data_IF_406796846773
#
_entry.id   IF_406796846773
#
_cell.length_a   1.000
_cell.length_b   1.000
_cell.length_c   1.000
_cell.angle_alpha   90.00
_cell.angle_beta   90.00
_cell.angle_gamma   90.00
#
_symmetry.space_group_name_H-M   'P 1'
#
loop_
_entity.id
_entity.type
_entity.pdbx_description
1 polymer ?
#
# COMPACT_ATOMS: atom_id res chain seq x y z
N UNK A 1 -14.74 13.84 -35.55
CA UNK A 1 -14.43 14.79 -34.05
C UNK A 1 -13.87 14.17 -33.19
N UNK A 2 -12.45 14.69 -32.62
CA UNK A 2 -11.78 14.18 -31.81
C UNK A 2 -12.23 14.29 -30.83
N UNK A 3 -12.82 13.29 -29.97
CA UNK A 3 -13.27 13.44 -28.48
C UNK A 3 -12.62 13.73 -27.90
N UNK A 4 -13.10 14.76 -26.60
CA UNK A 4 -12.24 15.15 -25.49
C UNK A 4 -12.21 14.13 -24.35
N UNK A 5 -10.91 14.60 -23.36
CA UNK A 5 -10.60 13.59 -22.45
C UNK A 5 -11.68 12.92 -21.26
N UNK A 6 -13.07 14.34 -21.14
CA UNK A 6 -13.91 13.66 -20.57
C UNK A 6 -15.17 12.40 -21.19
N UNK A 7 -15.06 13.01 -22.35
CA UNK A 7 -15.33 12.08 -23.20
C UNK A 7 -14.93 10.14 -23.47
N UNK A 8 -13.80 10.52 -23.26
CA UNK A 8 -13.03 9.03 -23.18
C UNK A 8 -13.33 8.54 -21.59
N UNK A 9 -13.29 9.44 -20.79
CA UNK A 9 -13.45 9.01 -19.16
C UNK A 9 -14.88 7.67 -19.54
N UNK A 10 -16.03 9.20 -19.67
CA UNK A 10 -17.36 9.14 -19.83
C UNK A 10 -17.53 7.79 -20.56
N UNK A 11 -16.74 7.17 -21.57
CA UNK A 11 -17.05 5.82 -22.37
C UNK A 11 -16.25 4.84 -21.73
N UNK A 12 -15.03 4.86 -20.49
CA UNK A 12 -14.24 4.10 -20.12
C UNK A 12 -15.42 3.83 -18.30
N UNK A 13 -15.83 4.74 -17.94
CA UNK A 13 -17.29 4.45 -17.10
C UNK A 13 -18.31 3.34 -17.51
N UNK A 14 -18.60 3.42 -19.28
CA UNK A 14 -19.56 2.57 -19.17
C UNK A 14 -19.20 1.15 -19.85
N UNK A 15 -17.84 1.10 -20.11
CA UNK A 15 -17.16 -0.68 -19.95
C UNK A 15 -16.90 -1.43 -18.33
N UNK A 16 -17.55 -2.17 -18.39
CA UNK A 16 -17.47 -2.99 -16.98
C UNK A 16 -15.64 -3.36 -17.08
N UNK A 17 -15.23 -2.94 -16.02
CA UNK A 17 -13.52 -3.03 -15.29
C UNK A 17 -13.04 -3.22 -14.16
N UNK A 18 -13.79 -4.12 -13.26
CA UNK A 18 -13.47 -4.17 -11.80
C UNK A 18 -12.00 -4.95 -12.04
N UNK A 19 -11.31 -5.12 -11.03
CA UNK A 19 -9.89 -5.70 -10.66
C UNK A 19 -10.03 -7.29 -11.26
N UNK A 20 -9.05 -7.44 -12.44
CA UNK A 20 -9.21 -9.33 -12.49
C UNK A 20 -10.19 -9.28 -13.70
N UNK A 21 -10.73 -8.40 -13.99
CA UNK A 21 -12.33 -8.33 -15.35
C UNK A 21 -11.72 -7.02 -16.26
N UNK A 22 -10.61 -6.80 -16.50
CA UNK A 22 -10.56 -5.83 -17.20
C UNK A 22 -10.65 -5.92 -18.88
N UNK A 23 -10.83 -7.46 -18.97
CA UNK A 23 -10.87 -7.62 -20.36
C UNK A 23 -11.68 -6.59 -21.62
N UNK A 24 -13.09 -6.53 -21.25
CA UNK A 24 -13.66 -5.61 -21.89
C UNK A 24 -13.08 -4.18 -21.97
N UNK A 25 -12.60 -3.64 -21.27
CA UNK A 25 -11.81 -2.53 -21.46
C UNK A 25 -10.39 -2.23 -22.59
N UNK A 26 -9.46 -3.63 -22.40
CA UNK A 26 -8.25 -4.01 -22.86
C UNK A 26 -9.29 -4.21 -24.37
N UNK A 27 -10.25 -4.48 -24.74
CA UNK A 27 -10.70 -4.84 -26.05
C UNK A 27 -11.35 -3.90 -26.67
N UNK A 28 -11.60 -2.65 -25.40
CA UNK A 28 -11.42 -1.07 -26.36
C UNK A 28 -10.35 -0.49 -26.37
N UNK A 29 -9.76 -0.93 -25.67
CA UNK A 29 -8.19 0.09 -25.68
C UNK A 29 -7.71 -0.55 -26.86
N UNK A 30 -7.42 -1.93 -27.25
CA UNK A 30 -6.85 -2.78 -28.58
C UNK A 30 -7.38 -2.20 -29.88
N UNK A 31 -8.74 -1.91 -29.87
CA UNK A 31 -9.88 -1.49 -31.26
C UNK A 31 -9.61 -0.09 -31.44
N UNK A 32 -9.24 0.73 -30.42
CA UNK A 32 -8.81 2.02 -30.57
C UNK A 32 -7.12 2.43 -31.22
N UNK A 33 -6.35 1.32 -30.50
CA UNK A 33 -5.16 1.60 -31.00
C UNK A 33 -5.32 0.93 -33.22
N UNK A 34 -6.36 0.03 -33.04
CA UNK A 34 -6.65 -0.63 -34.96
C UNK A 34 -7.25 0.61 -35.63
N UNK A 35 -7.82 1.35 -34.86
CA UNK A 35 -8.73 2.24 -35.86
C UNK A 35 -7.44 3.91 -35.91
N UNK A 36 -6.97 3.95 -35.31
CA UNK A 36 -5.96 5.14 -35.26
C UNK A 36 -4.61 4.66 -35.52
N UNK A 37 -4.64 3.28 -36.61
CA UNK A 37 -3.47 2.89 -37.13
C UNK A 37 -2.13 2.86 -36.17
N UNK A 38 -2.07 2.85 -34.96
CA UNK A 38 -1.10 2.74 -33.66
C UNK A 38 -0.71 1.28 -33.57
N UNK A 39 0.77 1.11 -33.54
CA UNK A 39 1.32 -0.27 -33.11
C UNK A 39 1.14 -0.32 -31.77
N UNK A 40 0.84 -1.44 -31.45
CA UNK A 40 0.27 -2.08 -30.11
C UNK A 40 1.04 -3.33 -29.66
N UNK A 41 1.18 -3.57 -28.56
CA UNK A 41 1.43 -4.81 -27.96
C UNK A 41 -0.04 -5.31 -27.09
N UNK A 42 -0.31 -7.04 -26.76
CA UNK A 42 -0.97 -6.93 -25.90
C UNK A 42 -0.19 -8.74 -25.46
N UNK A 43 -0.05 -8.04 -23.64
CA UNK A 43 0.24 -9.73 -23.06
C UNK A 43 -0.70 -10.54 -22.91
N UNK A 44 -0.57 -11.78 -22.06
CA UNK A 44 -1.75 -13.13 -21.98
C UNK A 44 -2.39 -12.38 -20.70
N UNK A 45 -2.00 -12.06 -19.73
CA UNK A 45 -2.38 -11.17 -18.58
C UNK A 45 -3.53 -9.91 -18.82
N UNK A 46 -2.99 -8.96 -19.84
CA UNK A 46 -3.77 -8.28 -20.42
C UNK A 46 -3.15 -7.06 -20.69
N UNK A 47 -2.53 -6.56 -20.29
CA UNK A 47 -1.48 -5.53 -20.24
C UNK A 47 -1.19 -5.25 -21.73
N UNK A 48 -1.14 -3.55 -21.78
CA UNK A 48 -1.24 -3.03 -23.00
C UNK A 48 -0.55 -1.91 -23.25
N UNK A 49 0.37 -1.82 -24.23
CA UNK A 49 1.20 -0.80 -24.80
C UNK A 49 0.81 -0.51 -25.96
N UNK A 50 0.55 0.99 -26.42
CA UNK A 50 0.40 1.40 -27.50
C UNK A 50 1.64 2.77 -27.90
N UNK A 51 1.92 2.78 -28.75
CA UNK A 51 3.23 3.31 -29.35
C UNK A 51 2.34 4.36 -30.37
N UNK A 52 3.30 5.85 -30.04
CA UNK A 52 2.97 7.36 -30.82
C UNK A 52 4.35 7.48 -31.20
N UNK A 53 4.54 7.20 -32.67
CA UNK A 53 5.77 8.16 -33.46
C UNK A 53 5.90 9.60 -32.71
N UNK A 54 7.45 9.99 -32.85
CA UNK A 54 7.39 11.08 -32.18
C UNK A 54 6.63 12.08 -33.51
N UNK A 55 6.59 13.32 -33.00
CA UNK A 55 5.49 14.73 -34.05
C UNK A 55 7.28 14.91 -35.03
N UNK A 56 6.82 15.43 -35.77
CA UNK A 56 7.87 16.20 -36.40
C UNK A 56 8.80 17.16 -35.77
N UNK A 57 10.08 17.20 -35.89
CA UNK A 57 11.20 17.81 -35.35
C UNK A 57 11.59 16.78 -33.96
N UNK A 58 11.01 15.84 -33.41
CA UNK A 58 10.91 15.79 -32.55
C UNK A 58 11.74 13.98 -32.21
N UNK A 59 11.72 13.72 -33.70
CA UNK A 59 12.17 12.04 -33.76
C UNK A 59 14.01 11.73 -33.20
N UNK A 60 14.39 12.76 -32.61
CA UNK A 60 15.80 12.88 -32.17
C UNK A 60 15.91 12.97 -30.43
N UNK A 61 14.63 13.15 -29.95
CA UNK A 61 14.19 13.63 -28.24
C UNK A 61 14.30 11.75 -27.91
N UNK A 62 14.25 11.51 -26.30
CA UNK A 62 14.24 10.23 -26.37
C UNK A 62 12.81 10.28 -25.59
N UNK A 63 11.78 9.02 -26.00
CA UNK A 63 10.78 8.29 -25.37
C UNK A 63 10.44 8.72 -24.45
N UNK A 64 9.44 8.72 -24.02
CA UNK A 64 8.22 8.97 -22.56
C UNK A 64 7.66 7.79 -22.74
N UNK A 65 7.39 7.18 -21.54
CA UNK A 65 6.62 6.19 -21.00
C UNK A 65 5.23 6.96 -19.93
N UNK A 66 4.39 6.78 -20.44
CA UNK A 66 3.44 7.37 -20.20
C UNK A 66 2.48 6.18 -19.27
N UNK A 67 1.65 6.13 -17.82
CA UNK A 67 1.20 5.08 -17.60
C UNK A 67 0.67 5.09 -17.00
N UNK A 68 -0.50 4.32 -16.21
CA UNK A 68 -1.16 4.28 -15.86
C UNK A 68 -2.33 2.82 -15.60
N UNK A 69 -3.41 2.56 -14.64
CA UNK A 69 -4.07 1.14 -14.85
C UNK A 69 -5.46 1.20 -15.12
N UNK A 70 -6.15 0.17 -15.62
CA UNK A 70 -7.05 -0.47 -16.60
C UNK A 70 -8.36 -0.59 -15.64
N UNK A 71 -7.72 -1.29 -14.26
CA UNK A 71 -9.01 -2.21 -13.52
C UNK A 71 -9.29 -0.63 -12.50
N UNK A 72 -10.60 -0.97 -11.70
CA UNK A 72 -10.96 0.15 -10.59
C UNK A 72 -11.28 -1.35 -9.64
N UNK A 73 -11.02 -0.26 -8.44
CA UNK A 73 -11.95 -0.98 -7.12
C UNK A 73 -13.47 -1.02 -7.10
N UNK A 74 -14.46 -2.19 -6.72
CA UNK A 74 -15.57 -2.61 -7.47
C UNK A 74 -16.08 -2.56 -6.01
N UNK A 75 -16.73 -1.38 -5.29
CA UNK A 75 -17.22 -0.81 -3.90
C UNK A 75 -18.52 0.02 -4.34
N UNK A 76 -19.47 -0.70 -3.29
CA UNK A 76 -21.02 -0.01 -3.27
C UNK A 76 -21.41 -0.06 -2.28
N UNK A 77 -22.87 1.27 -2.43
CA UNK A 77 -23.64 1.01 -1.44
C UNK A 77 -24.28 -0.02 -1.04
N UNK A 78 -24.75 -0.20 0.64
CA UNK A 78 -24.86 -1.47 0.46
C UNK A 78 -26.66 -1.68 0.11
N UNK A 79 -27.22 -0.64 -0.33
CA UNK A 79 -28.31 -1.10 -0.71
C UNK A 79 -28.23 -0.88 -2.52
N UNK A 80 -26.94 -0.63 -2.77
CA UNK A 80 -26.94 -0.94 -4.52
C UNK A 80 -27.19 -1.94 -4.86
N UNK A 81 -27.92 -2.52 -6.36
CA UNK A 81 -27.91 -4.09 -6.88
C UNK A 81 -26.98 -3.52 -8.24
N UNK A 82 -25.89 -2.57 -8.38
CA UNK A 82 -25.31 -2.70 -9.28
C UNK A 82 -24.45 -3.74 -8.89
N UNK A 83 -24.22 -4.43 -10.50
CA UNK A 83 -23.20 -5.81 -10.66
C UNK A 83 -22.33 -4.74 -11.41
N UNK A 84 -20.79 -4.52 -10.92
CA UNK A 84 -19.62 -4.41 -11.45
C UNK A 84 -18.86 -5.51 -12.61
N UNK A 85 -19.77 -6.42 -13.07
CA UNK A 85 -19.18 -7.60 -14.47
C UNK A 85 -20.40 -7.00 -15.54
N UNK A 86 -21.23 -6.46 -15.02
CA UNK A 86 -22.14 -6.68 -16.12
C UNK A 86 -22.76 -4.86 -16.53
N UNK A 87 -22.68 -4.63 -15.70
CA UNK A 87 -23.50 -2.89 -15.90
C UNK A 87 -22.47 -2.07 -16.19
N UNK A 88 -23.04 -0.94 -16.81
CA UNK A 88 -22.22 0.05 -16.89
C UNK A 88 -22.68 1.16 -15.93
N UNK A 89 -21.21 2.01 -15.31
CA UNK A 89 -21.88 2.65 -13.76
C UNK A 89 -22.70 4.18 -14.48
N UNK A 90 -23.50 4.39 -13.75
CA UNK A 90 -24.38 5.45 -13.90
C UNK A 90 -23.75 7.07 -13.00
N UNK A 91 -23.00 7.59 -14.51
CA UNK A 91 -22.28 8.61 -13.69
C UNK A 91 -23.34 9.78 -13.84
N UNK A 92 -23.10 11.14 -13.33
CA UNK A 92 -23.90 12.16 -12.62
C UNK A 92 -23.03 13.29 -12.46
N UNK A 93 -22.76 14.38 -13.16
CA UNK A 93 -22.49 15.65 -12.89
C UNK A 93 -23.19 16.27 -11.66
N UNK A 94 -22.65 17.28 -10.61
CA UNK A 94 -23.27 17.79 -9.62
C UNK A 94 -22.05 18.71 -9.61
N UNK A 95 -22.27 20.41 -9.13
CA UNK A 95 -20.99 21.03 -8.46
C UNK A 95 -19.84 21.08 -9.23
N UNK A 96 -19.54 20.67 -10.59
CA UNK A 96 -18.14 20.53 -10.94
C UNK A 96 -17.55 19.57 -11.22
N UNK A 97 -18.23 18.03 -10.11
CA UNK A 97 -17.87 17.02 -10.02
C UNK A 97 -18.10 16.51 -10.88
N UNK A 98 -18.00 15.03 -11.64
CA UNK A 98 -18.26 13.61 -12.08
C UNK A 98 -17.99 12.78 -10.77
N UNK A 99 -19.67 12.44 -10.64
CA UNK A 99 -19.69 11.24 -9.92
C UNK A 99 -20.17 9.93 -10.25
N UNK A 100 -20.43 8.99 -9.90
CA UNK A 100 -21.56 7.31 -10.33
C UNK A 100 -22.56 7.23 -8.81
N UNK A 101 -23.37 6.57 -9.23
CA UNK A 101 -24.87 6.30 -8.36
C UNK A 101 -24.43 5.51 -7.61
N UNK A 102 -24.09 5.54 -6.69
CA UNK A 102 -23.87 4.31 -5.07
C UNK A 102 -22.65 3.32 -5.58
N UNK A 103 -21.75 3.56 -6.54
CA UNK A 103 -20.87 3.19 -6.61
C UNK A 103 -19.33 3.77 -6.55
N UNK A 104 -18.43 3.39 -6.83
CA UNK A 104 -17.08 3.55 -6.78
C UNK A 104 -17.50 4.27 -8.39
N UNK A 105 -16.15 5.39 -8.68
CA UNK A 105 -16.59 6.06 -10.25
C UNK A 105 -15.39 5.24 -10.97
N UNK A 106 -14.16 4.61 -10.62
CA UNK A 106 -12.99 4.48 -11.18
C UNK A 106 -12.07 5.59 -11.88
N UNK A 107 -12.68 6.38 -11.28
CA UNK A 107 -11.83 7.95 -11.27
C UNK A 107 -10.23 7.54 -11.40
N UNK A 108 -9.74 6.84 -10.46
CA UNK A 108 -8.57 5.70 -10.14
C UNK A 108 -8.14 4.40 -10.65
N UNK A 109 -7.83 4.08 -11.60
CA UNK A 109 -6.97 5.27 -12.45
C UNK A 109 -7.87 5.32 -13.86
N UNK A 110 -8.54 5.22 -14.25
CA UNK A 110 -9.87 5.59 -15.44
C UNK A 110 -9.03 7.02 -16.04
N UNK A 111 -9.02 7.79 -15.02
CA UNK A 111 -8.50 9.01 -15.79
C UNK A 111 -7.20 9.31 -16.95
N UNK A 112 -5.84 8.29 -16.00
CA UNK A 112 -4.97 7.88 -16.86
C UNK A 112 -5.27 7.34 -18.25
N UNK A 113 -5.95 6.56 -18.13
CA UNK A 113 -6.52 5.96 -19.77
C UNK A 113 -7.31 6.86 -20.40
N UNK A 114 -8.04 7.91 -19.54
CA UNK A 114 -8.69 8.77 -20.65
C UNK A 114 -7.57 9.84 -21.20
N UNK A 115 -6.79 10.00 -20.31
CA UNK A 115 -5.74 11.28 -20.79
C UNK A 115 -4.65 10.58 -22.31
N UNK A 116 -4.58 9.40 -21.40
CA UNK A 116 -3.64 8.42 -22.25
C UNK A 116 -4.02 8.39 -23.73
N UNK A 117 -5.38 8.07 -23.85
CA UNK A 117 -6.42 8.09 -25.49
C UNK A 117 -6.75 9.33 -26.03
N UNK A 118 -6.66 10.35 -25.21
CA UNK A 118 -7.31 11.79 -25.73
C UNK A 118 -5.11 12.20 -26.52
N UNK A 119 -4.38 11.96 -25.65
CA UNK A 119 -3.26 12.20 -26.63
C UNK A 119 -2.77 10.88 -27.40
N UNK A 120 -2.96 9.89 -27.25
CA UNK A 120 -2.98 9.40 -28.69
C UNK A 120 -3.36 9.30 -30.10
N UNK A 121 -4.85 9.80 -30.02
CA UNK A 121 -6.14 10.36 -30.94
C UNK A 121 -5.35 11.74 -31.31
N UNK A 122 -4.49 12.66 -30.70
CA UNK A 122 -4.28 14.17 -31.38
C UNK A 122 -3.55 14.37 -31.79
N UNK A 123 -3.11 14.60 -32.87
CA UNK A 123 -2.19 14.68 -33.89
C UNK A 123 -1.52 16.15 -33.85
N UNK A 124 -2.38 17.04 -33.43
CA UNK A 124 -1.97 18.56 -33.14
C UNK A 124 -1.15 18.90 -32.32
N UNK A 125 -0.52 18.16 -31.33
CA UNK A 125 0.38 18.89 -30.29
C UNK A 125 1.77 18.10 -30.81
N UNK A 126 2.63 19.20 -30.07
CA UNK A 126 4.61 18.25 -29.90
C UNK A 126 4.73 17.36 -28.99
N UNK A 127 5.51 16.52 -29.50
CA UNK A 127 5.76 15.06 -28.70
C UNK A 127 6.99 14.45 -28.96
N UNK A 128 7.79 14.05 -28.35
CA UNK A 128 8.42 13.17 -28.17
C UNK A 128 7.91 11.65 -28.60
N UNK A 129 8.67 10.31 -29.31
CA UNK A 129 8.08 9.35 -29.22
C UNK A 129 7.09 8.93 -27.64
N UNK A 130 5.86 8.61 -27.79
CA UNK A 130 5.35 8.12 -26.98
C UNK A 130 5.05 6.49 -26.85
N UNK A 131 5.37 6.15 -25.68
CA UNK A 131 4.88 4.57 -25.00
C UNK A 131 3.68 4.48 -23.73
N UNK A 132 2.44 4.09 -24.15
CA UNK A 132 1.35 4.29 -23.70
C UNK A 132 1.44 3.25 -23.18
N UNK A 133 1.04 2.38 -21.98
CA UNK A 133 1.60 1.35 -21.16
C UNK A 133 -0.24 1.50 -20.01
N UNK A 134 -0.69 0.44 -20.55
CA UNK A 134 -1.88 0.38 -19.73
C UNK A 134 -2.01 -1.21 -19.29
N UNK A 135 -1.93 -0.84 -17.64
CA UNK A 135 -2.14 -2.17 -16.64
C UNK A 135 -3.44 -2.61 -16.22
N UNK A 136 -2.92 -4.09 -15.93
CA UNK A 136 -4.14 -4.94 -14.85
C UNK A 136 -4.09 -5.03 -13.81
N UNK A 137 -5.00 -5.29 -12.94
CA UNK A 137 -4.84 -5.92 -11.42
C UNK A 137 -3.91 -4.73 -10.43
N UNK A 138 -3.56 -3.37 -10.58
CA UNK A 138 -3.33 -2.64 -9.96
C UNK A 138 -3.57 -2.62 -8.55
N UNK A 139 -4.52 -2.47 -8.19
CA UNK A 139 -5.70 -2.67 -6.75
C UNK A 139 -5.78 -3.90 -6.31
N UNK A 140 -5.43 -5.23 -6.73
CA UNK A 140 -5.14 -6.24 -5.99
C UNK A 140 -3.54 -6.86 -5.71
N UNK A 141 -3.00 -7.20 -6.54
CA UNK A 141 -2.18 -7.81 -7.26
C UNK A 141 -0.49 -6.75 -7.41
N UNK A 142 -1.19 -6.55 -8.27
CA UNK A 142 0.17 -5.76 -8.98
C UNK A 142 0.43 -6.43 -9.64
N UNK A 143 -0.43 -7.53 -10.78
CA UNK A 143 -0.11 -8.74 -11.74
C UNK A 143 0.32 -8.29 -12.84
N UNK A 144 -0.36 -7.08 -13.46
CA UNK A 144 -0.18 -6.95 -14.49
C UNK A 144 1.28 -5.76 -14.61
N UNK A 145 1.87 -4.86 -13.70
CA UNK A 145 2.75 -4.35 -13.98
C UNK A 145 4.29 -5.57 -13.84
N UNK A 146 4.13 -6.87 -12.87
CA UNK A 146 4.94 -7.86 -12.88
C UNK A 146 5.19 -9.03 -14.19
N UNK A 147 4.29 -8.78 -15.38
CA UNK A 147 4.15 -9.83 -16.63
C UNK A 147 4.49 -8.88 -17.40
N UNK A 148 5.08 -7.38 -17.51
CA UNK A 148 5.35 -6.61 -18.79
C UNK A 148 6.19 -6.42 -18.98
N UNK A 149 6.41 -7.10 -20.99
CA UNK A 149 7.32 -7.14 -21.57
C UNK A 149 8.76 -6.16 -21.38
N UNK A 150 9.86 -5.98 -21.73
CA UNK A 150 10.92 -5.18 -20.38
C UNK A 150 11.07 -4.80 -22.05
N UNK A 151 11.39 -5.54 -23.22
CA UNK A 151 11.28 -5.04 -24.28
C UNK A 151 10.22 -4.30 -25.12
N UNK A 152 9.28 -4.30 -24.38
CA UNK A 152 8.33 -3.15 -24.65
C UNK A 152 8.94 -1.80 -24.33
N UNK A 153 9.85 -1.22 -23.31
CA UNK A 153 9.49 -0.38 -23.08
C UNK A 153 11.34 0.08 -23.53
N UNK A 154 11.79 1.56 -24.11
CA UNK A 154 12.16 2.18 -24.35
C UNK A 154 12.75 3.30 -23.72
N UNK A 155 11.60 3.89 -22.93
CA UNK A 155 11.59 5.13 -22.45
C UNK A 155 12.37 4.43 -20.92
N UNK A 156 13.25 6.14 -20.94
CA UNK A 156 14.06 6.10 -19.63
C UNK A 156 13.21 7.45 -18.67
N UNK A 157 12.39 7.90 -19.05
CA UNK A 157 11.67 8.57 -18.35
C UNK A 157 10.03 8.28 -18.17
N UNK A 158 9.27 8.49 -17.04
CA UNK A 158 8.46 7.68 -16.89
C UNK A 158 7.54 8.77 -16.48
N UNK A 159 6.14 8.96 -16.81
CA UNK A 159 5.05 9.72 -16.33
C UNK A 159 3.80 9.08 -15.96
N UNK A 160 4.04 8.68 -14.52
CA UNK A 160 2.79 7.66 -13.98
C UNK A 160 1.71 8.68 -14.11
N UNK A 161 -0.08 8.19 -14.62
CA UNK A 161 -0.57 9.43 -14.37
C UNK A 161 -1.59 9.04 -13.50
N UNK A 162 -1.19 7.96 -12.50
CA UNK A 162 -1.70 7.28 -11.18
C UNK A 162 -1.60 8.36 -10.13
N UNK A 163 -1.89 9.41 -10.36
CA UNK A 163 -1.99 11.22 -8.98
C UNK A 163 -3.35 11.41 -8.74
N UNK A 164 -3.83 11.43 -7.88
CA UNK A 164 -5.13 11.75 -7.09
C UNK A 164 -5.35 13.07 -6.66
N UNK A 165 -4.18 14.45 -6.79
CA UNK A 165 -4.12 16.01 -6.57
C UNK A 165 -3.00 16.45 -7.44
N UNK A 166 -4.07 17.43 -8.55
CA UNK A 166 -3.66 18.46 -9.24
C UNK A 166 -2.50 19.06 -8.11
N UNK A 167 -1.18 19.56 -8.80
CA UNK A 167 -0.25 20.46 -8.18
C UNK A 167 0.76 19.38 -7.26
N UNK A 168 0.46 18.07 -6.72
CA UNK A 168 1.42 17.22 -6.26
C UNK A 168 1.84 15.96 -7.17
N UNK A 169 3.42 15.57 -6.59
CA UNK A 169 3.97 14.17 -7.30
C UNK A 169 4.46 13.68 -6.23
N UNK A 170 4.44 12.27 -6.37
CA UNK A 170 4.36 11.46 -5.85
C UNK A 170 5.83 11.39 -6.03
N UNK A 171 6.80 10.89 -5.37
CA UNK A 171 8.36 11.18 -5.55
C UNK A 171 8.75 9.62 -4.78
N UNK A 172 8.69 9.24 -4.08
CA UNK A 172 8.77 7.47 -3.53
C UNK A 172 7.49 6.83 -3.11
N UNK A 173 7.72 5.46 -3.42
CA UNK A 173 6.22 4.50 -2.72
C UNK A 173 6.88 3.55 -1.71
N UNK A 174 6.97 3.32 -1.36
CA UNK A 174 6.91 2.14 0.04
C UNK A 174 6.95 0.60 -0.54
N UNK A 175 7.92 0.01 -0.86
CA UNK A 175 7.52 -1.42 -1.06
C UNK A 175 7.32 -2.34 0.17
N UNK A 176 6.93 -3.79 0.41
CA UNK A 176 6.91 -4.44 1.93
C UNK A 176 6.97 -6.05 1.14
N UNK A 177 6.70 -6.60 2.48
CA UNK A 177 6.55 -8.01 2.73
C UNK A 177 6.38 -8.44 4.17
N UNK A 178 5.43 -9.31 4.26
CA UNK A 178 4.73 -9.99 5.31
C UNK A 178 5.43 -11.39 5.54
N UNK A 179 5.84 -11.10 6.78
CA UNK A 179 6.51 -12.32 7.47
C UNK A 179 5.18 -13.11 8.92
N UNK A 180 5.27 -14.11 7.97
CA UNK A 180 4.90 -15.03 9.25
C UNK A 180 5.90 -16.16 9.80
N UNK A 181 5.62 -15.45 11.58
CA UNK A 181 6.65 -16.48 12.25
C UNK A 181 5.76 -17.09 12.83
N UNK A 182 5.99 -18.18 13.41
CA UNK A 182 5.39 -19.90 13.51
C UNK A 182 6.33 -20.41 14.79
N UNK A 183 5.72 -20.60 15.82
CA UNK A 183 5.93 -21.91 16.21
C UNK A 183 5.33 -22.84 16.62
N UNK A 184 6.20 -24.19 16.52
CA UNK A 184 4.63 -25.41 16.39
C UNK A 184 4.54 -25.28 17.76
N UNK A 185 3.12 -25.52 18.29
CA UNK A 185 2.83 -25.87 19.25
C UNK A 185 2.39 -26.99 20.00
N UNK A 186 3.18 -27.34 21.04
CA UNK A 186 2.70 -28.93 21.36
C UNK A 186 2.35 -28.08 22.97
N UNK A 187 1.04 -28.91 22.71
CA UNK A 187 0.04 -28.70 24.17
C UNK A 187 0.11 -29.93 25.22
N UNK A 188 0.62 -29.35 26.46
CA UNK A 188 0.54 -30.18 27.51
C UNK A 188 -0.31 -29.55 28.79
N UNK A 189 -0.97 -30.68 29.24
CA UNK A 189 -1.98 -30.53 30.35
C UNK A 189 -0.98 -30.01 31.95
N UNK A 190 -2.01 -28.85 32.30
CA UNK A 190 -1.77 -28.07 33.48
C UNK A 190 -2.75 -27.71 34.10
N UNK A 191 -2.60 -27.64 35.33
CA UNK A 191 -3.46 -27.47 36.60
C UNK A 191 -3.08 -26.20 37.56
N UNK A 192 -1.96 -25.75 36.69
CA UNK A 192 -1.37 -24.30 37.66
C UNK A 192 -3.20 -23.47 37.05
N UNK A 193 -2.74 -21.76 37.99
CA UNK A 193 -3.70 -21.01 38.38
C UNK A 193 -3.49 -20.00 36.88
N UNK A 194 -4.39 -20.39 35.99
CA UNK A 194 -4.57 -19.56 34.68
C UNK A 194 -5.21 -17.97 34.69
N UNK A 195 -4.71 -17.20 33.93
CA UNK A 195 -5.24 -15.67 33.83
C UNK A 195 -5.46 -15.45 32.10
N UNK A 196 -6.30 -14.42 32.17
CA UNK A 196 -6.89 -14.04 30.65
C UNK A 196 -6.22 -12.33 31.13
N UNK A 197 -5.27 -12.05 30.20
CA UNK A 197 -4.78 -11.10 30.19
C UNK A 197 -4.97 -10.16 28.93
N UNK A 198 -6.08 -9.06 28.82
CA UNK A 198 -6.39 -8.36 27.86
C UNK A 198 -6.24 -7.27 27.83
N UNK A 199 -4.99 -6.74 26.54
CA UNK A 199 -5.00 -5.44 26.19
C UNK A 199 -5.91 -5.16 25.33
N UNK A 200 -6.14 -3.51 25.91
CA UNK A 200 -7.33 -2.95 24.91
C UNK A 200 -7.04 -1.17 25.03
N UNK A 201 -7.94 -1.03 24.19
CA UNK A 201 -8.19 0.49 24.50
C UNK A 201 -7.30 1.26 23.46
N UNK A 202 -6.31 0.88 22.63
CA UNK A 202 -5.31 1.78 21.64
C UNK A 202 -5.86 2.07 20.48
N UNK A 203 -5.12 2.93 19.80
CA UNK A 203 -6.14 3.76 18.84
C UNK A 203 -6.04 3.14 17.40
N UNK A 204 -4.94 1.94 17.00
CA UNK A 204 -5.14 1.64 16.17
C UNK A 204 -4.38 2.74 15.20
N UNK A 205 -4.84 2.01 13.88
CA UNK A 205 -4.69 2.55 12.43
C UNK A 205 -3.83 1.87 11.22
N UNK A 206 -4.00 2.33 9.80
CA UNK A 206 -3.64 1.51 8.92
C UNK A 206 -1.74 2.08 9.31
N UNK A 207 -0.72 0.32 9.42
CA UNK A 207 0.67 1.11 9.58
C UNK A 207 1.18 1.89 8.47
N UNK A 208 0.93 2.06 7.16
CA UNK A 208 1.13 3.01 6.47
C UNK A 208 1.25 4.60 6.75
N UNK A 209 0.11 4.68 7.50
CA UNK A 209 -0.27 6.15 7.94
C UNK A 209 -0.17 6.96 9.16
N UNK A 210 -0.50 5.37 9.79
CA UNK A 210 -0.35 5.83 11.73
C UNK A 210 0.85 5.43 12.47
N UNK A 211 1.65 4.61 11.32
CA UNK A 211 2.83 4.71 12.36
C UNK A 211 3.85 5.10 12.67
N UNK A 212 3.73 6.60 11.78
CA UNK A 212 5.03 7.61 12.09
C UNK A 212 4.29 8.56 13.40
N UNK A 213 3.05 8.17 14.17
CA UNK A 213 2.71 8.72 15.17
C UNK A 213 2.90 7.93 16.58
N UNK A 214 4.04 6.79 16.45
CA UNK A 214 4.69 5.87 16.99
C UNK A 214 3.29 5.66 18.35
N UNK A 215 2.26 5.01 17.92
CA UNK A 215 1.08 4.39 18.58
C UNK A 215 1.33 2.73 18.98
N UNK A 216 0.65 3.16 20.42
CA UNK A 216 0.98 1.45 20.96
C UNK A 216 0.24 0.68 20.47
N UNK A 217 0.96 -0.73 20.33
CA UNK A 217 0.84 -2.33 19.94
C UNK A 217 0.24 -3.02 21.03
N UNK A 218 -0.72 -3.78 21.05
CA UNK A 218 -1.02 -5.04 21.70
C UNK A 218 -0.38 -5.79 22.17
N UNK A 219 0.19 -6.27 20.89
CA UNK A 219 0.98 -7.33 20.88
C UNK A 219 2.64 -7.06 21.42
N UNK A 220 2.97 -5.59 21.28
CA UNK A 220 4.00 -5.12 21.41
C UNK A 220 4.34 -5.26 23.39
N UNK A 221 2.97 -4.38 23.31
CA UNK A 221 3.27 -4.15 25.01
C UNK A 221 3.02 -5.49 26.25
N UNK A 222 1.98 -6.45 25.47
CA UNK A 222 2.01 -7.65 26.49
C UNK A 222 3.46 -8.35 26.07
N UNK A 223 4.09 -8.56 25.18
CA UNK A 223 5.30 -9.30 24.83
C UNK A 223 6.12 -8.35 26.10
N UNK A 224 6.42 -7.37 26.22
CA UNK A 224 7.10 -6.75 27.30
C UNK A 224 6.83 -6.58 28.57
N UNK A 225 5.71 -6.65 28.55
CA UNK A 225 4.59 -6.57 30.52
C UNK A 225 5.29 -8.27 30.59
N UNK A 226 5.04 -9.21 29.59
CA UNK A 226 5.19 -10.78 30.27
C UNK A 226 6.72 -11.18 30.44
N UNK A 227 7.55 -10.10 29.46
CA UNK A 227 9.12 -10.70 29.59
C UNK A 227 9.88 -9.98 31.19
N UNK A 228 9.01 -8.66 31.22
CA UNK A 228 8.98 -8.07 32.79
C UNK A 228 9.33 -9.44 33.50
N UNK A 229 7.55 -9.96 33.77
CA UNK A 229 7.57 -10.39 34.97
C UNK A 229 8.79 -12.08 34.72
N UNK A 230 8.80 -12.46 33.31
CA UNK A 230 9.67 -13.40 33.30
C UNK A 230 11.57 -13.39 34.14
N UNK A 231 11.83 -11.94 33.91
CA UNK A 231 12.86 -11.12 34.03
C UNK A 231 13.16 -11.04 35.17
N UNK A 232 11.95 -11.19 36.30
CA UNK A 232 11.72 -10.82 37.72
C UNK A 232 11.25 -11.98 38.32
N UNK A 233 11.48 -13.29 37.83
CA UNK A 233 11.37 -14.95 37.93
C UNK A 233 10.01 -15.30 38.31
N UNK A 234 8.84 -14.77 37.89
CA UNK A 234 7.80 -14.96 37.39
C UNK A 234 7.35 -16.46 36.49
N UNK A 235 7.04 -17.33 36.54
CA UNK A 235 6.58 -18.38 35.59
C UNK A 235 5.83 -17.57 35.13
N UNK A 236 5.66 -17.88 33.66
CA UNK A 236 4.61 -17.88 32.85
C UNK A 236 4.76 -18.36 31.54
N UNK A 237 3.52 -19.20 31.49
CA UNK A 237 3.91 -20.28 30.53
C UNK A 237 2.13 -19.78 29.85
N UNK A 238 2.31 -19.53 28.09
CA UNK A 238 1.26 -19.28 27.15
C UNK A 238 0.06 -20.92 27.11
N UNK A 239 -0.86 -20.54 27.15
CA UNK A 239 -1.91 -21.00 26.77
C UNK A 239 -3.10 -20.89 25.30
N UNK A 240 -3.00 -19.27 25.37
CA UNK A 240 -2.87 -18.97 23.84
C UNK A 240 -2.85 -17.75 24.12
N UNK A 241 -2.89 -16.83 22.23
CA UNK A 241 -2.63 -15.99 22.19
C UNK A 241 -3.53 -15.39 20.98
N UNK A 242 -4.56 -14.53 21.11
CA UNK A 242 -5.03 -13.76 19.89
C UNK A 242 -5.19 -12.14 20.04
N UNK A 243 -4.78 -12.10 18.87
CA UNK A 243 -4.31 -10.13 18.42
C UNK A 243 -4.43 -9.56 17.48
N UNK A 244 -5.02 -8.76 17.01
CA UNK A 244 -4.88 -8.14 15.54
C UNK A 244 -6.15 -8.67 14.50
N UNK A 245 -6.00 -8.22 13.56
CA UNK A 245 -7.11 -9.11 12.88
C UNK A 245 -6.39 -8.66 11.30
N UNK A 246 -5.57 -7.70 10.92
CA UNK A 246 -4.96 -7.25 9.70
C UNK A 246 -3.38 -6.84 9.91
N UNK A 247 -3.02 -7.85 8.85
CA UNK A 247 -1.61 -7.07 8.80
C UNK A 247 -0.98 -5.85 8.99
N UNK A 248 -1.73 -5.04 7.79
CA UNK A 248 -1.63 -3.99 7.71
C UNK A 248 -2.22 -3.15 8.43
N UNK A 249 -2.97 -3.17 10.12
CA UNK A 249 -3.51 -2.99 10.71
C UNK A 249 -2.22 -2.65 12.41
N UNK A 250 -2.28 -1.31 12.79
CA UNK A 250 -1.40 -1.43 14.28
C UNK A 250 -2.67 -2.17 15.11
N UNK A 251 -2.31 -2.93 15.80
CA UNK A 251 -3.05 -4.08 16.76
C UNK A 251 -3.13 -3.43 17.78
N UNK A 252 -4.34 -2.77 18.07
CA UNK A 252 -5.05 -1.90 19.42
C UNK A 252 -5.11 -2.37 20.49
N UNK A 253 -6.02 -4.00 20.17
CA UNK A 253 -6.22 -5.27 20.86
C UNK A 253 -5.61 -6.38 21.12
N UNK A 254 -5.53 -7.28 22.58
CA UNK A 254 -5.01 -8.54 22.69
C UNK A 254 -5.69 -9.16 23.60
N UNK A 255 -5.60 -10.71 23.50
CA UNK A 255 -6.13 -11.31 24.52
C UNK A 255 -5.39 -12.21 24.44
N UNK A 256 -4.06 -12.72 25.70
CA UNK A 256 -3.17 -13.58 26.35
C UNK A 256 -3.37 -14.41 26.92
N UNK A 257 -3.49 -15.47 27.32
CA UNK A 257 -4.35 -16.11 27.97
C UNK A 257 -2.39 -17.37 28.62
N UNK A 258 -2.68 -17.42 29.91
CA UNK A 258 -1.22 -18.26 30.32
C UNK A 258 -1.53 -18.71 31.78
N UNK A 259 -0.68 -19.65 31.96
CA UNK A 259 -0.42 -20.45 33.72
C UNK A 259 0.56 -19.65 34.08
N UNK A 260 0.29 -20.36 35.38
CA UNK A 260 1.52 -19.39 36.59
C UNK A 260 1.10 -19.90 37.63
N UNK A 261 2.48 -20.86 38.39
CA UNK A 261 2.39 -20.91 39.66
C UNK A 261 3.01 -20.33 40.64
N UNK A 262 3.16 -18.68 39.85
CA UNK A 262 3.36 -17.86 41.23
C UNK A 262 2.63 -17.54 41.74
N UNK A 263 3.22 -16.67 43.26
CA UNK A 263 2.41 -16.21 43.82
C UNK A 263 1.56 -14.98 43.23
N UNK A 264 -0.05 -15.29 43.12
CA UNK A 264 -1.28 -14.69 42.66
C UNK A 264 -1.09 -12.95 42.81
N UNK A 265 -0.88 -12.61 44.09
CA UNK A 265 -0.73 -11.21 44.20
C UNK A 265 0.13 -10.65 43.82
N UNK A 266 1.41 -11.11 44.29
CA UNK A 266 3.12 -10.78 43.54
C UNK A 266 2.64 -10.32 42.26
N UNK A 267 2.48 -11.27 41.58
CA UNK A 267 1.97 -11.28 39.99
C UNK A 267 1.23 -10.19 39.57
N UNK A 268 -0.01 -10.58 40.13
CA UNK A 268 -0.95 -9.10 39.70
C UNK A 268 -0.33 -7.89 39.79
N UNK A 269 -0.13 -7.83 41.19
CA UNK A 269 0.53 -6.60 41.53
C UNK A 269 1.78 -5.99 40.41
N UNK A 270 2.88 -6.91 40.04
CA UNK A 270 3.82 -6.83 39.10
C UNK A 270 3.13 -6.68 37.97
N UNK A 271 2.39 -7.20 37.49
CA UNK A 271 1.44 -6.69 35.54
C UNK A 271 0.96 -5.43 36.02
N UNK A 272 0.37 -5.07 37.49
CA UNK A 272 -0.37 -3.69 37.35
C UNK A 272 0.40 -2.57 37.24
N UNK A 273 1.91 -2.72 37.65
CA UNK A 273 3.05 -1.78 38.07
C UNK A 273 3.76 -1.36 36.31
N UNK A 274 3.75 -2.82 35.92
CA UNK A 274 4.37 -2.29 33.94
C UNK A 274 3.44 -2.32 33.24
N UNK A 275 2.31 -2.25 33.41
CA UNK A 275 1.17 -1.92 32.82
C UNK A 275 0.89 0.05 32.58
N UNK A 276 0.93 0.49 34.12
CA UNK A 276 0.95 1.98 34.14
C UNK A 276 2.19 2.57 33.89
N UNK A 277 3.40 1.58 33.93
CA UNK A 277 4.74 2.35 33.01
C UNK A 277 4.32 2.56 31.49
N UNK A 278 3.45 1.36 30.88
CA UNK A 278 2.92 1.10 29.58
C UNK A 278 2.05 2.66 29.12
N UNK A 279 1.12 2.78 30.35
CA UNK A 279 0.03 3.98 29.70
C UNK A 279 1.19 5.03 30.16
N UNK A 280 2.05 5.26 31.23
CA UNK A 280 2.67 6.83 30.51
C UNK A 280 3.53 6.39 29.14
N UNK A 281 3.97 6.04 28.77
CA UNK A 281 4.69 5.92 27.72
C UNK A 281 3.86 5.97 26.32
N UNK A 282 2.53 5.93 26.60
CA UNK A 282 1.38 6.28 25.58
C UNK A 282 0.20 7.01 26.41
N UNK A 283 0.71 8.49 26.27
CA UNK A 283 0.04 9.23 27.39
C UNK A 283 -1.30 9.61 26.50
N UNK A 284 -1.49 9.79 25.17
CA UNK A 284 -2.55 9.95 24.41
C UNK A 284 -3.52 8.94 23.57
N UNK A 285 -3.04 7.97 24.76
CA UNK A 285 -3.67 6.73 23.94
C UNK A 285 -5.28 6.13 25.36
N UNK A 286 -5.93 6.01 25.14
CA UNK A 286 -6.75 4.99 26.11
C UNK A 286 -6.43 3.87 26.42
N UNK A 287 -5.15 3.63 26.42
CA UNK A 287 -4.69 1.99 26.83
C UNK A 287 -4.92 1.87 28.07
N UNK A 288 -5.80 0.62 27.66
CA UNK A 288 -6.32 -0.10 29.60
C UNK A 288 -5.87 -1.18 29.03
N UNK A 289 -6.33 -2.59 29.96
CA UNK A 289 -6.44 -3.72 30.66
C UNK A 289 -6.97 -4.74 31.39
N UNK A 290 -7.81 -5.60 31.55
CA UNK A 290 -7.92 -6.70 32.34
C UNK A 290 -7.01 -7.70 32.44
N UNK A 291 -7.01 -8.22 33.77
CA UNK A 291 -6.20 -9.46 34.05
C UNK A 291 -7.27 -10.18 35.25
N UNK A 292 -7.90 -11.07 34.48
CA UNK A 292 -9.02 -11.88 35.29
C UNK A 292 -7.92 -13.32 35.31
N UNK A 293 -8.77 -14.14 36.70
CA UNK A 293 -8.61 -15.52 36.33
C UNK A 293 -9.24 -16.34 35.59
N UNK A 294 -9.01 -17.48 35.06
CA UNK A 294 -8.90 -18.43 33.89
C UNK A 294 -8.74 -19.58 34.74
N UNK A 295 -9.94 -21.01 34.53
CA UNK A 295 -9.23 -22.44 34.65
C UNK A 295 -8.65 -22.96 33.12
N UNK A 296 -7.75 -22.69 32.48
CA UNK A 296 -6.81 -23.55 31.98
C UNK A 296 -6.38 -24.68 31.85
N UNK A 297 -6.76 -25.96 31.09
CA UNK A 297 -6.32 -27.22 30.98
C UNK A 297 -4.55 -27.09 30.26
N UNK A 298 -4.42 -26.38 29.49
CA UNK A 298 -3.09 -26.53 28.55
C UNK A 298 -2.46 -25.60 29.05
N UNK A 299 -1.06 -25.61 28.35
CA UNK A 299 -0.06 -24.77 27.72
C UNK A 299 0.80 -25.31 26.97
N UNK A 300 1.27 -24.07 26.12
CA UNK A 300 2.19 -24.15 25.15
C UNK A 300 4.03 -24.57 25.53
N UNK A 301 4.01 -25.69 25.37
CA UNK A 301 5.66 -26.26 25.97
C UNK A 301 6.61 -24.93 25.22
N UNK A 302 7.61 -24.85 26.39
CA UNK A 302 8.42 -23.68 25.94
C UNK A 302 8.26 -22.46 25.57
N UNK A 303 6.77 -22.20 25.82
CA UNK A 303 6.04 -20.56 25.07
C UNK A 303 6.80 -19.41 25.11
N UNK A 304 8.33 -19.34 26.44
CA UNK A 304 8.68 -18.60 26.73
C UNK A 304 9.46 -17.71 25.48
N UNK A 305 9.85 -18.98 24.88
CA UNK A 305 10.57 -18.50 23.89
C UNK A 305 9.30 -17.43 22.70
N UNK A 306 8.39 -17.57 22.78
CA UNK A 306 7.22 -16.39 21.88
C UNK A 306 7.46 -14.68 23.29
N UNK A 307 7.85 -15.29 24.36
CA UNK A 307 7.65 -13.78 25.12
C UNK A 307 8.83 -13.37 24.81
N UNK A 308 10.17 -13.82 24.26
CA UNK A 308 11.29 -13.28 24.38
C UNK A 308 11.19 -12.80 22.96
N UNK A 309 11.05 -13.08 22.07
CA UNK A 309 10.47 -12.74 20.44
C UNK A 309 9.89 -11.66 20.68
N UNK A 310 8.39 -11.54 21.39
CA UNK A 310 7.98 -10.41 21.42
C UNK A 310 8.56 -9.29 21.34
N UNK A 311 9.20 -9.51 22.75
CA UNK A 311 9.74 -8.07 23.87
C UNK A 311 10.71 -7.73 22.63
N UNK A 312 11.91 -8.80 21.82
CA UNK A 312 12.77 -8.15 21.38
C UNK A 312 12.42 -7.51 19.45
N UNK A 313 11.66 -8.61 19.57
CA UNK A 313 11.33 -8.21 18.15
C UNK A 313 11.31 -6.83 18.19
N UNK A 314 11.78 -5.64 16.62
CA UNK A 314 11.44 -4.73 15.97
C UNK A 314 9.89 -4.59 16.08
N UNK A 315 9.59 -2.76 16.27
CA UNK A 315 8.33 -2.55 15.90
C UNK A 315 7.85 -0.84 15.80
N UNK A 316 7.34 -0.76 14.80
CA UNK A 316 7.32 1.09 15.03
C UNK A 316 7.86 1.44 13.65
N UNK A 317 8.60 2.86 13.38
CA UNK A 317 9.55 3.57 12.38
C UNK A 317 11.30 3.15 12.40
N UNK A 318 11.77 2.32 12.22
CA UNK A 318 13.01 2.02 12.18
C UNK A 318 13.88 3.11 12.05
N UNK A 319 14.25 3.67 10.51
CA UNK A 319 14.36 5.18 9.98
C UNK A 319 13.19 6.23 9.12
N UNK A 320 13.88 7.30 9.28
CA UNK A 320 13.48 8.62 9.17
C UNK A 320 13.87 8.60 7.64
N UNK A 321 13.11 9.50 6.75
CA UNK A 321 13.98 9.84 5.57
C UNK A 321 14.82 11.37 6.04
N UNK A 322 15.82 11.40 5.22
CA UNK A 322 16.75 12.44 5.18
C UNK A 322 16.33 13.41 4.54
N UNK A 323 15.17 13.46 3.58
CA UNK A 323 14.82 14.90 2.29
C UNK A 323 13.59 14.99 3.26
N UNK A 324 12.42 14.20 3.49
CA UNK A 324 10.73 14.51 4.29
C UNK A 324 10.82 14.28 5.47
N UNK A 325 10.79 15.64 6.03
CA UNK A 325 10.30 15.69 8.11
C UNK A 325 9.89 14.52 8.28
N UNK A 326 9.75 13.73 9.44
CA UNK A 326 9.67 12.90 10.08
C UNK A 326 8.71 11.45 9.21
N UNK A 327 9.17 11.27 7.49
CA UNK A 327 8.39 10.92 7.41
C UNK A 327 9.19 9.20 6.98
N UNK A 328 8.33 7.97 7.48
CA UNK A 328 9.05 6.79 7.61
C UNK A 328 9.82 6.19 6.48
N UNK A 329 10.64 5.58 5.95
CA UNK A 329 11.59 5.36 5.30
C UNK A 329 11.78 3.52 5.33
N UNK A 330 11.91 3.09 6.75
CA UNK A 330 11.77 1.37 6.98
C UNK A 330 10.96 1.40 8.34
N UNK A 331 9.49 0.62 8.16
CA UNK A 331 8.94 0.50 9.78
C UNK A 331 8.95 -1.29 9.74
N UNK A 332 8.33 -1.61 10.57
CA UNK A 332 7.46 -2.64 11.30
C UNK A 332 6.83 -2.99 11.89
N UNK A 333 5.46 -3.71 11.39
CA UNK A 333 4.12 -3.68 12.20
C UNK A 333 3.88 -5.23 12.22
N UNK A 334 3.86 -5.39 13.67
CA UNK A 334 3.09 -6.27 14.73
C UNK A 334 1.72 -6.52 14.36
N UNK A 335 0.94 -6.88 13.04
CA UNK A 335 -0.38 -6.74 12.69
C UNK A 335 -1.30 -7.95 13.38
N UNK A 336 -0.93 -9.42 13.75
CA UNK A 336 -1.66 -10.05 13.60
C UNK A 336 -0.86 -11.15 15.03
N UNK A 337 -1.47 -12.17 15.47
CA UNK A 337 -1.20 -13.25 16.25
C UNK A 337 -2.31 -14.59 16.57
N UNK A 338 -2.04 -15.36 16.41
CA UNK A 338 -3.02 -16.06 16.39
C UNK A 338 -2.60 -17.49 16.83
N UNK A 339 -3.52 -18.15 17.76
CA UNK A 339 -2.80 -19.92 18.11
C UNK A 339 -3.86 -20.86 17.47
N UNK A 340 -3.43 -21.25 16.95
CA UNK A 340 -3.81 -22.65 16.20
C UNK A 340 -4.02 -23.90 17.21
N UNK A 341 -4.36 -24.96 16.72
CA UNK A 341 -4.29 -26.43 17.29
C UNK A 341 -2.74 -26.81 17.34
N UNK A 342 -2.44 -26.25 15.63
CA UNK A 342 -0.41 -26.93 15.77
C UNK A 342 -0.42 -26.09 15.64
N UNK A 343 0.11 -24.78 16.14
CA UNK A 343 0.75 -23.26 16.60
C UNK A 343 0.32 -21.99 16.72
N UNK A 344 1.39 -21.54 16.65
CA UNK A 344 1.05 -19.54 17.41
C UNK A 344 1.30 -19.10 15.91
N UNK A 345 1.25 -18.60 15.35
CA UNK A 345 1.68 -17.85 14.21
C UNK A 345 1.39 -16.36 14.55
N UNK A 346 2.68 -15.25 14.06
CA UNK A 346 3.00 -14.26 14.10
C UNK A 346 2.83 -13.65 12.71
N UNK A 347 1.95 -12.29 12.19
CA UNK A 347 2.55 -11.71 10.98
C UNK A 347 2.71 -10.36 11.15
N UNK A 348 3.56 -10.28 10.33
CA UNK A 348 4.43 -8.83 10.90
C UNK A 348 4.32 -8.15 8.81
N UNK A 349 4.67 -7.23 9.27
CA UNK A 349 4.27 -6.44 8.03
C UNK A 349 5.24 -5.37 7.70
N UNK A 350 6.56 -5.30 7.13
CA UNK A 350 7.38 -4.67 7.11
C UNK A 350 7.53 -4.12 5.81
N UNK A 351 8.18 -2.38 5.65
CA UNK A 351 7.83 -1.53 4.75
C UNK A 351 9.11 -0.95 4.46
N UNK A 352 9.16 -0.69 3.51
CA UNK A 352 10.52 0.30 2.76
C UNK A 352 10.50 0.49 1.74
N UNK A 353 10.77 1.99 1.28
CA UNK A 353 11.24 2.66 -0.12
C UNK A 353 12.35 2.27 -0.89
N UNK A 354 13.19 1.38 -0.13
CA UNK A 354 14.49 0.61 -0.39
C UNK A 354 14.63 -0.60 -0.18
N UNK A 355 14.73 -1.42 -1.32
CA UNK A 355 15.41 -2.59 -0.95
C UNK A 355 16.12 -3.40 -0.09
N UNK A 356 17.19 -2.77 0.05
CA UNK A 356 18.55 -2.70 1.09
C UNK A 356 18.04 -2.80 2.25
N UNK A 357 17.37 -2.25 2.86
CA UNK A 357 16.93 -1.68 3.72
C UNK A 357 15.93 -2.56 4.19
N UNK A 358 15.17 -3.09 3.57
CA UNK A 358 14.06 -3.78 3.96
C UNK A 358 14.88 -5.41 4.04
N UNK A 359 15.62 -5.82 3.02
CA UNK A 359 16.10 -7.42 2.97
C UNK A 359 17.02 -7.24 4.44
N UNK A 360 17.65 -6.11 5.02
CA UNK A 360 18.45 -6.02 6.21
C UNK A 360 17.73 -6.10 7.42
N UNK A 361 16.30 -5.59 7.81
CA UNK A 361 15.24 -5.66 8.41
C UNK A 361 14.67 -7.11 8.61
N UNK A 362 14.15 -7.98 6.87
CA UNK A 362 13.92 -9.45 7.09
C UNK A 362 14.79 -10.10 7.56
N UNK A 363 16.32 -9.77 7.53
CA UNK A 363 17.11 -10.92 8.07
C UNK A 363 17.59 -10.98 9.41
N UNK A 364 16.97 -9.38 9.64
CA UNK A 364 17.44 -8.84 11.37
C UNK A 364 16.14 -10.05 11.97
N UNK A 365 15.17 -9.76 11.93
CA UNK A 365 13.95 -10.44 11.86
C UNK A 365 14.71 -12.25 11.71
N UNK A 366 14.32 -12.74 11.15
CA UNK A 366 14.46 -14.24 10.75
C UNK A 366 15.81 -14.55 11.67
N UNK A 367 16.91 -13.84 11.84
CA UNK A 367 17.68 -14.37 12.86
C UNK A 367 17.47 -14.40 14.75
N UNK A 368 16.60 -13.06 14.68
CA UNK A 368 16.09 -13.40 16.21
C UNK A 368 15.33 -14.19 15.95
N UNK A 369 14.19 -14.24 14.72
CA UNK A 369 13.30 -15.75 15.43
C UNK A 369 14.15 -16.66 15.42
N UNK A 370 14.90 -17.31 14.89
CA UNK A 370 16.04 -18.48 14.49
C UNK A 370 16.64 -18.89 15.62
N UNK A 371 17.02 -17.82 16.95
CA UNK A 371 17.51 -17.64 18.11
C UNK A 371 16.36 -18.68 19.31
N UNK A 372 15.08 -17.71 18.75
CA UNK A 372 14.36 -18.72 19.60
C UNK A 372 13.48 -19.66 19.21
N UNK A 373 14.09 -20.37 18.04
CA UNK A 373 13.31 -21.44 17.74
C UNK A 373 12.33 -21.75 16.63
N UNK A 374 12.04 -20.38 16.03
CA UNK A 374 10.79 -19.86 14.92
C UNK A 374 11.11 -19.98 14.01
N UNK A 375 10.21 -20.42 13.13
CA UNK A 375 10.70 -20.17 11.74
C UNK A 375 9.77 -19.11 11.50
N UNK A 376 10.43 -18.83 10.42
CA UNK A 376 9.94 -16.99 9.27
C UNK A 376 9.92 -17.85 7.85
N UNK A 377 8.43 -17.59 7.08
CA UNK A 377 7.98 -17.49 5.96
C UNK A 377 7.79 -15.96 5.60
N UNK A 378 8.17 -15.58 4.48
CA UNK A 378 7.61 -14.39 3.18
C UNK A 378 6.96 -14.81 2.72
N UNK A 379 5.87 -13.98 2.79
CA UNK A 379 4.73 -13.98 2.39
C UNK A 379 4.94 -12.16 1.36
N UNK A 380 3.65 -12.11 0.10
CA UNK A 380 3.02 -10.59 -0.39
C UNK A 380 4.20 -9.85 -0.56
N UNK A 381 5.41 -10.04 -1.16
CA UNK A 381 6.66 -9.09 -1.30
C UNK A 381 5.83 -8.37 -2.71
N UNK A 382 6.10 -6.93 -2.05
CA UNK A 382 6.44 -5.89 -3.49
C UNK A 382 7.56 -4.96 -3.40
N UNK A 383 7.58 -4.12 -4.42
CA UNK A 383 8.71 -3.24 -4.67
C UNK A 383 8.30 -1.92 -4.46
N UNK A 384 9.52 -0.86 -3.54
CA UNK A 384 9.35 0.03 -3.30
C UNK A 384 10.35 0.64 -4.21
N UNK A 385 10.07 2.18 -4.76
CA UNK A 385 10.38 3.47 -5.14
C UNK A 385 11.11 4.45 -4.45
N UNK A 386 12.57 4.32 -4.64
CA UNK A 386 13.54 5.44 -3.85
C UNK A 386 13.50 6.76 -4.10
N UNK A 387 13.27 7.85 -3.18
CA UNK A 387 13.63 8.82 -3.75
C UNK A 387 14.70 8.97 -4.25
N UNK A 388 14.76 10.11 -5.72
CA UNK A 388 16.39 10.34 -6.55
C UNK A 388 16.27 12.19 -5.79
N UNK A 389 16.85 12.41 -5.80
CA UNK A 389 17.36 13.74 -5.29
C UNK A 389 17.90 14.12 -6.51
N UNK A 390 17.96 14.18 -7.79
CA UNK A 390 18.93 14.25 -8.93
C UNK A 390 17.86 14.13 -10.08
N UNK A 391 16.71 13.56 -9.99
CA UNK A 391 15.75 13.31 -10.94
C UNK A 391 15.89 15.07 -11.77
N UNK A 392 15.49 14.55 -12.98
CA UNK A 392 15.83 15.72 -14.76
C UNK A 392 14.33 15.81 -14.79
N UNK A 393 13.57 14.59 -14.66
CA UNK A 393 12.00 14.88 -15.17
C UNK A 393 11.21 15.67 -13.95
N UNK A 394 11.51 15.34 -12.77
CA UNK A 394 10.99 16.14 -11.63
C UNK A 394 11.29 17.72 -11.93
N UNK A 395 12.85 17.68 -12.26
CA UNK A 395 13.03 19.32 -12.25
C UNK A 395 12.94 19.62 -13.36
N UNK A 396 12.48 19.29 -14.08
CA UNK A 396 11.63 19.60 -15.64
C UNK A 396 9.89 20.44 -14.86
N UNK A 397 9.34 19.03 -15.11
CA UNK A 397 7.62 19.11 -14.29
C UNK A 397 7.80 20.22 -12.78
N UNK A 398 8.69 20.83 -12.12
CA UNK A 398 8.57 21.38 -11.56
C UNK A 398 8.68 23.02 -12.36
N UNK A 399 9.82 23.01 -13.11
CA UNK A 399 9.42 24.54 -13.93
C UNK A 399 8.76 25.20 -14.87
N UNK A 400 8.38 23.75 -15.62
CA UNK A 400 7.10 23.73 -16.07
C UNK A 400 5.66 24.20 -15.59
N UNK A 401 5.36 23.60 -13.51
CA UNK A 401 4.37 23.55 -13.13
C UNK A 401 4.08 25.12 -13.06
N UNK A 402 5.34 26.07 -12.90
CA UNK A 402 5.82 26.70 -11.90
C UNK A 402 5.20 27.93 -13.21
N UNK A 403 6.11 27.38 -14.17
CA UNK A 403 5.70 28.86 -15.21
C UNK A 403 4.46 28.46 -15.90
N UNK A 404 3.62 27.56 -15.92
CA UNK A 404 2.25 27.42 -16.35
C UNK A 404 1.21 28.52 -15.01
N UNK A 405 1.15 27.98 -13.91
CA UNK A 405 0.57 27.79 -12.90
C UNK A 405 1.00 29.29 -11.72
N UNK A 406 2.27 29.36 -11.86
CA UNK A 406 2.42 29.94 -11.12
C UNK A 406 2.96 29.96 -9.48
N UNK A 407 2.69 28.59 -9.55
CA UNK A 407 2.70 27.45 -8.17
C UNK A 407 4.01 26.87 -7.76
N UNK A 408 3.93 26.37 -7.26
CA UNK A 408 5.34 25.20 -6.78
C UNK A 408 4.53 24.12 -6.86
N UNK A 409 5.12 22.97 -6.98
CA UNK A 409 4.90 21.00 -7.14
C UNK A 409 5.47 20.86 -5.99
N UNK A 410 4.10 20.17 -5.84
CA UNK A 410 4.57 19.57 -3.86
C UNK A 410 5.37 18.20 -4.58
N UNK A 411 6.42 17.97 -3.68
CA UNK A 411 6.70 16.29 -3.18
C UNK A 411 6.07 15.53 -2.56
N UNK A 412 5.85 14.78 -2.89
CA UNK A 412 5.01 13.99 -1.56
C UNK A 412 5.58 12.26 -1.25
N UNK A 413 6.05 11.80 -0.76
CA UNK A 413 6.57 10.61 -0.31
C UNK A 413 5.27 9.74 -0.09
N UNK A 414 5.09 8.49 -0.45
CA UNK A 414 4.08 8.02 0.07
C UNK A 414 4.43 6.02 0.82
N UNK A 415 3.69 5.92 1.50
CA UNK A 415 3.80 4.16 2.29
C UNK A 415 2.89 3.86 1.49
N UNK A 416 2.06 3.95 0.93
CA UNK A 416 1.25 3.24 -0.52
C UNK A 416 2.35 2.52 -1.04
N UNK A 417 1.85 1.41 -1.66
CA UNK A 417 2.84 0.47 -2.56
C UNK A 417 2.20 1.44 -4.34
N UNK A 418 2.80 1.76 -5.30
CA UNK A 418 2.12 2.32 -6.58
C UNK A 418 3.45 0.85 -7.73
N UNK A 419 2.82 1.12 -8.51
CA UNK A 419 3.48 0.32 -9.87
C UNK A 419 4.76 0.98 -10.59
N UNK A 420 5.10 1.91 -9.34
CA UNK A 420 6.20 2.62 -10.04
C UNK A 420 7.28 1.98 -9.37
N UNK A 421 7.20 1.31 -8.02
CA UNK A 421 8.05 0.25 -7.71
C UNK A 421 8.60 -0.76 -8.45
N UNK A 422 7.91 -0.95 -9.20
CA UNK A 422 7.72 -2.14 -10.01
C UNK A 422 8.86 -1.98 -11.26
N UNK A 423 8.15 -0.62 -11.68
CA UNK A 423 9.13 -0.19 -12.90
C UNK A 423 10.64 0.31 -12.34
N UNK A 424 10.84 1.02 -11.11
CA UNK A 424 11.89 1.30 -10.80
C UNK A 424 12.85 -0.31 -11.06
N UNK A 425 12.33 -1.15 -10.28
CA UNK A 425 13.01 -2.16 -10.19
C UNK A 425 13.56 -3.05 -11.03
N UNK A 426 12.30 -2.91 -12.12
CA UNK A 426 12.96 -3.59 -13.65
C UNK A 426 13.81 -2.46 -14.42
N UNK A 427 13.87 -1.40 -14.26
CA UNK A 427 14.36 -0.41 -15.16
C UNK A 427 14.91 0.47 -14.06
N UNK A 428 16.56 0.35 -13.56
CA UNK A 428 16.80 1.05 -11.98
C UNK A 428 17.43 2.57 -12.58
N UNK A 429 17.67 2.57 -14.54
CA UNK A 429 17.59 3.98 -14.70
C UNK A 429 16.65 4.90 -14.86
N UNK A 430 14.92 4.35 -14.68
CA UNK A 430 14.17 5.03 -14.95
C UNK A 430 13.88 6.16 -13.96
N UNK A 431 13.80 7.70 -14.75
CA UNK A 431 13.52 8.96 -14.21
C UNK A 431 12.01 9.12 -14.38
N UNK A 432 11.57 8.65 -12.90
CA UNK A 432 10.07 8.39 -12.75
C UNK A 432 9.22 10.26 -11.88
N UNK A 433 7.99 10.21 -12.56
CA UNK A 433 7.46 11.14 -11.73
C UNK A 433 5.97 10.80 -11.93
N UNK A 434 4.67 11.05 -10.82
CA UNK A 434 3.72 10.94 -11.11
C UNK A 434 2.53 12.32 -11.25
N UNK A 435 1.40 12.33 -11.93
CA UNK A 435 0.69 13.59 -11.88
C UNK A 435 -1.05 12.80 -12.09
N UNK A 436 -1.78 13.56 -11.54
CA UNK A 436 -2.80 13.20 -11.85
C UNK A 436 -4.30 14.75 -11.46
N UNK A 437 -5.64 14.37 -11.87
CA UNK A 437 -6.71 15.28 -11.35
C UNK A 437 -7.18 15.59 -10.14
N UNK A 438 -7.71 15.94 -9.63
CA UNK A 438 -8.34 15.49 -8.30
C UNK A 438 -9.28 14.69 -7.75
N UNK A 439 -9.06 13.54 -7.92
CA UNK A 439 -10.01 12.18 -7.28
C UNK A 439 -10.09 12.18 -5.89
N UNK A 440 -11.07 12.43 -5.21
CA UNK A 440 -11.40 12.64 -4.00
C UNK A 440 -12.68 11.54 -3.16
N UNK A 441 -12.07 10.68 -1.99
CA UNK A 441 -13.27 9.95 -1.46
C UNK A 441 -12.71 8.19 -2.41
N UNK A 442 -11.53 8.08 -3.22
CA UNK A 442 -11.29 7.33 -4.11
C UNK A 442 -11.44 5.82 -3.39
N UNK A 443 -11.96 4.47 -4.13
CA UNK A 443 -12.01 3.10 -3.18
C UNK A 443 -13.24 3.41 -2.06
N UNK A 444 -14.30 4.34 -2.50
CA UNK A 444 -15.78 4.45 -1.40
C UNK A 444 -16.64 4.54 -3.01
N UNK A 445 -17.61 4.46 -2.58
CA UNK A 445 -18.95 4.98 -3.38
C UNK A 445 -19.25 6.39 -3.73
N UNK A 446 -18.26 7.26 -2.30
CA UNK A 446 -18.11 8.92 -2.74
C UNK A 446 -17.49 9.55 -3.08
N UNK A 447 -16.65 8.61 -4.23
CA UNK A 447 -15.90 8.56 -5.32
C UNK A 447 -16.17 9.83 -6.38
N UNK A 448 -15.48 10.82 -6.11
CA UNK A 448 -15.76 11.70 -7.49
C UNK A 448 -14.35 12.51 -8.11
N UNK A 449 -14.83 12.93 -9.27
CA UNK A 449 -13.73 13.90 -10.07
C UNK A 449 -13.87 14.89 -10.37
N UNK A 450 -13.31 15.96 -9.87
CA UNK A 450 -13.08 17.61 -9.90
C UNK A 450 -12.74 17.48 -11.75
N UNK A 451 -13.88 17.73 -12.74
CA UNK A 451 -13.77 17.77 -14.02
C UNK A 451 -12.60 18.75 -14.49
N UNK A 452 -12.66 19.85 -13.93
CA UNK A 452 -12.12 21.09 -14.45
C UNK A 452 -10.59 20.57 -14.26
N UNK A 453 -9.66 19.67 -13.10
CA UNK A 453 -8.37 19.50 -13.00
C UNK A 453 -8.41 18.26 -13.90
N UNK A 454 -9.05 17.23 -14.56
CA UNK A 454 -8.98 16.62 -15.25
C UNK A 454 -8.32 17.34 -16.67
N UNK A 455 -9.27 17.98 -17.18
CA UNK A 455 -8.82 19.07 -18.29
C UNK A 455 -7.15 20.07 -18.23
N UNK A 456 -6.88 20.19 -16.57
CA UNK A 456 -5.83 21.06 -16.52
C UNK A 456 -4.83 20.25 -16.43
N UNK A 457 -4.82 18.94 -16.09
CA UNK A 457 -3.68 17.88 -15.93
C UNK A 457 -3.74 17.56 -17.66
N UNK A 458 -4.58 17.07 -18.70
CA UNK A 458 -4.41 16.28 -19.90
C UNK A 458 -3.56 17.82 -20.52
N UNK A 459 -3.70 19.32 -20.54
CA UNK A 459 -3.66 20.52 -21.29
C UNK A 459 -2.05 20.79 -20.86
N UNK A 460 -1.97 20.43 -19.65
CA UNK A 460 -0.31 20.94 -19.10
C UNK A 460 -0.02 19.85 -19.62
N UNK A 461 0.16 18.42 -19.53
CA UNK A 461 1.09 17.46 -20.08
C UNK A 461 0.92 17.55 -21.44
N UNK A 462 -0.07 17.88 -22.16
CA UNK A 462 0.11 17.85 -23.47
C UNK A 462 1.41 19.04 -23.95
N UNK A 463 1.33 20.32 -23.09
CA UNK A 463 2.06 21.19 -23.43
C UNK A 463 3.88 20.80 -23.25
N UNK A 464 3.35 20.25 -21.67
CA UNK A 464 4.89 20.09 -21.15
C UNK A 464 5.23 18.70 -21.48
N UNK A 465 5.34 17.62 -22.59
CA UNK A 465 5.56 17.05 -23.48
C UNK A 465 6.44 17.61 -25.13
N UNK A 466 5.65 18.68 -24.92
CA UNK A 466 6.24 19.38 -26.42
C UNK A 466 7.46 19.97 -25.98
N UNK A 467 8.46 20.29 -24.74
CA UNK A 467 9.29 20.74 -24.23
C UNK A 467 9.96 19.70 -23.33
N UNK A 468 9.69 18.22 -23.54
CA UNK A 468 11.04 17.19 -23.15
C UNK A 468 11.53 16.79 -24.36
#
# INVERSE_FOLDING_TARGET
MIKDVLDYFKTICSIPHPSGHEELLGNYIEEFAQNHELDYARNEIGDIIIYKEASPGYDDHAPILLQGHMDMVAEKDVDSNHDFFTDPLEIYEEDGYLHATKTTLGADDGVAVAIMLALLSDNSFKHPRLECLFTVQEETTMDGITHVDKDWIHARKMISLDGDVVGETNVSSAGGVQLTIRKNATFVESHDQGYKFYVKGLLGGHSGDAIKEERGNAIKIAGLVLKACLDNGFDIRFSSLNAGQKANAICRDGLFTFQSTSNKEELKAFIHERMEEQKALYPLEPLDYTLEEEQSGHVILDSDALIHFLALCPYGVEKYSYYFNHFPVLSLNLGIMETTEKAVEIILLLRSENEINLKLLVNEVETLASLFGLSVTPTDEYYGWSYDPDSQLRKSYKEAYKKAYNKELKEVPTQGGLETGYVSRIFPDMDIVTMGPNCIDIHTPQERLEIKTLYEVHDFLKNWLGEL
#
